data_IF_325818736268
#
_entry.id   IF_325818736268
#
_cell.length_a   1.000
_cell.length_b   1.000
_cell.length_c   1.000
_cell.angle_alpha   90.00
_cell.angle_beta   90.00
_cell.angle_gamma   90.00
#
_symmetry.space_group_name_H-M   'P 1'
#
loop_
_entity.id
_entity.type
_entity.pdbx_description
1 polymer ?
#
# COMPACT_ATOMS: atom_id res chain seq x y z
N UNK A 1 -15.56 -17.39 3.60
CA UNK A 1 -15.64 -16.75 3.81
C UNK A 1 -13.76 -16.48 4.65
N UNK A 2 -13.68 -17.05 6.00
CA UNK A 2 -12.61 -16.81 6.58
C UNK A 2 -11.57 -16.92 6.05
N UNK A 3 -10.79 -17.87 5.46
CA UNK A 3 -10.42 -18.45 4.70
C UNK A 3 -9.70 -17.67 3.47
N UNK A 4 -10.43 -16.59 2.58
CA UNK A 4 -10.32 -15.77 2.02
C UNK A 4 -9.58 -14.60 2.48
N UNK A 5 -10.79 -14.00 3.79
CA UNK A 5 -10.04 -13.34 4.06
C UNK A 5 -8.60 -12.95 4.72
N UNK A 6 -8.42 -13.92 5.49
CA UNK A 6 -6.99 -14.31 5.55
C UNK A 6 -6.14 -14.25 4.70
N UNK A 7 -6.33 -15.30 3.55
CA UNK A 7 -5.63 -15.27 2.46
C UNK A 7 -5.07 -13.89 1.59
N UNK A 8 -5.87 -13.26 1.62
CA UNK A 8 -6.14 -12.04 0.95
C UNK A 8 -5.27 -10.56 1.55
N UNK A 9 -5.89 -11.06 3.30
CA UNK A 9 -5.52 -9.79 4.10
C UNK A 9 -3.44 -10.02 4.23
N UNK A 10 -3.11 -11.23 4.33
CA UNK A 10 -1.99 -11.81 4.69
C UNK A 10 -1.04 -11.44 3.37
N UNK A 11 -1.75 -11.88 2.32
CA UNK A 11 -1.13 -11.23 0.81
C UNK A 11 -0.91 -9.70 0.91
N UNK A 12 -1.79 -8.79 1.12
CA UNK A 12 -2.05 -7.44 0.91
C UNK A 12 -0.61 -6.67 1.53
N UNK A 13 -0.73 -6.92 2.90
CA UNK A 13 0.51 -7.22 4.07
C UNK A 13 1.37 -7.15 3.53
N UNK A 14 2.00 -8.76 3.21
CA UNK A 14 3.80 -8.90 2.53
C UNK A 14 3.93 -7.87 1.15
N UNK A 15 3.17 -7.95 0.42
CA UNK A 15 3.35 -7.02 -0.69
C UNK A 15 3.01 -5.52 -0.58
N UNK A 16 2.27 -5.22 -0.05
CA UNK A 16 2.67 -3.86 0.71
C UNK A 16 3.92 -3.60 1.95
N UNK A 17 4.56 -4.57 3.24
CA UNK A 17 5.27 -4.49 3.26
C UNK A 17 6.26 -4.50 2.48
N UNK A 18 6.77 -5.48 1.67
CA UNK A 18 7.64 -5.27 0.97
C UNK A 18 8.22 -4.12 -0.07
N UNK A 19 6.96 -3.97 -0.54
CA UNK A 19 6.94 -2.39 -1.41
C UNK A 19 7.26 -1.28 0.00
N UNK A 20 7.07 -1.22 0.82
CA UNK A 20 7.80 -0.19 2.06
C UNK A 20 9.25 -0.51 2.24
N UNK A 21 9.72 -1.72 2.46
CA UNK A 21 10.84 -2.27 2.61
C UNK A 21 12.04 -1.48 1.30
N UNK A 22 11.23 -2.10 -0.25
CA UNK A 22 12.17 -1.43 -1.42
C UNK A 22 12.31 0.01 -1.61
N UNK A 23 11.13 1.18 -1.30
CA UNK A 23 11.50 2.06 -1.21
C UNK A 23 12.56 2.79 -0.21
N UNK A 24 12.98 1.70 1.26
CA UNK A 24 13.69 2.42 2.30
C UNK A 24 15.20 1.49 1.71
N UNK A 25 15.40 0.45 1.01
CA UNK A 25 16.54 -0.08 0.15
C UNK A 25 16.75 0.70 -1.05
N UNK A 26 16.41 1.79 -1.33
CA UNK A 26 16.48 2.73 -1.99
C UNK A 26 16.42 1.66 -3.87
N UNK A 27 15.26 0.56 -3.77
CA UNK A 27 15.63 0.14 -5.43
C UNK A 27 15.26 1.16 -6.27
N UNK A 28 16.00 0.73 -7.65
CA UNK A 28 15.78 1.57 -8.37
C UNK A 28 14.44 1.61 -9.18
N UNK A 29 13.83 0.43 -8.88
CA UNK A 29 12.41 0.24 -9.60
C UNK A 29 11.46 1.13 -8.99
N UNK A 30 11.77 1.68 -7.57
CA UNK A 30 10.84 2.27 -7.30
C UNK A 30 11.38 3.56 -6.54
N UNK A 31 12.68 4.39 -6.62
CA UNK A 31 12.81 5.42 -6.58
C UNK A 31 13.34 6.46 -7.58
N UNK A 32 13.43 5.45 -8.66
CA UNK A 32 13.78 6.30 -10.18
C UNK A 32 12.45 6.92 -10.44
N UNK A 33 10.86 5.98 -10.61
CA UNK A 33 9.61 6.54 -10.24
C UNK A 33 9.10 7.72 -9.31
N UNK A 34 9.40 7.26 -8.41
CA UNK A 34 9.51 8.64 -7.24
C UNK A 34 10.34 9.58 -7.69
N UNK A 35 11.50 9.70 -8.04
CA UNK A 35 12.52 10.85 -8.85
C UNK A 35 11.52 11.45 -9.56
N UNK A 36 11.04 10.88 -10.87
CA UNK A 36 10.37 11.12 -11.45
C UNK A 36 9.14 11.63 -11.36
N UNK A 37 8.44 11.32 -10.79
CA UNK A 37 7.22 12.39 -10.25
C UNK A 37 7.22 13.81 -9.75
N UNK A 38 8.76 13.39 -9.40
CA UNK A 38 9.17 14.95 -8.49
C UNK A 38 8.51 14.67 -6.62
N UNK A 39 8.85 13.64 -6.38
CA UNK A 39 8.74 13.23 -4.84
C UNK A 39 9.92 13.33 -3.84
N UNK A 40 10.19 14.26 -3.13
CA UNK A 40 11.13 14.49 -2.60
C UNK A 40 11.80 13.59 -2.01
N UNK A 41 13.17 13.54 -1.80
CA UNK A 41 13.43 12.38 -1.29
C UNK A 41 13.41 12.30 0.12
N UNK A 42 13.17 12.98 0.74
CA UNK A 42 12.98 13.51 2.57
C UNK A 42 11.65 12.37 2.43
N UNK A 43 10.37 12.78 1.81
CA UNK A 43 9.58 12.31 2.18
C UNK A 43 9.84 10.34 1.49
N UNK A 44 10.51 9.86 1.43
CA UNK A 44 10.64 8.53 0.77
C UNK A 44 10.94 7.51 2.25
N UNK A 45 11.43 8.40 3.36
CA UNK A 45 11.06 7.44 4.83
C UNK A 45 9.70 7.10 5.11
N UNK A 46 9.00 8.58 5.29
CA UNK A 46 7.55 8.41 5.64
C UNK A 46 6.73 7.41 4.82
N UNK A 47 6.95 7.64 3.29
CA UNK A 47 5.89 6.78 2.91
C UNK A 47 6.39 5.76 2.90
N UNK A 48 7.55 4.79 3.16
CA UNK A 48 8.04 3.45 3.39
C UNK A 48 7.21 3.43 4.90
N UNK A 49 7.23 4.51 5.44
CA UNK A 49 6.30 4.67 6.89
C UNK A 49 5.17 3.88 7.21
N UNK A 50 4.54 4.65 6.57
CA UNK A 50 3.13 4.63 6.09
C UNK A 50 3.02 3.28 5.84
N UNK A 51 3.22 2.81 4.11
CA UNK A 51 2.66 1.32 4.26
C UNK A 51 3.20 0.34 5.06
N UNK A 52 4.36 0.46 6.07
CA UNK A 52 4.96 -0.52 6.69
C UNK A 52 3.65 -0.47 7.98
N UNK A 53 3.26 0.62 8.20
CA UNK A 53 2.26 0.95 9.31
C UNK A 53 0.95 0.14 9.12
N UNK A 54 0.68 0.24 7.44
CA UNK A 54 -0.47 -0.29 7.41
C UNK A 54 -0.35 -1.74 6.85
N UNK A 55 0.47 -2.00 6.42
CA UNK A 55 1.17 -3.65 5.98
C UNK A 55 0.76 -4.21 7.86
N UNK A 56 1.56 -4.07 8.66
CA UNK A 56 1.63 -4.43 10.56
C UNK A 56 -0.01 -3.92 10.78
N UNK A 57 -0.70 -2.91 10.75
CA UNK A 57 -2.28 -2.97 10.91
C UNK A 57 -2.80 -3.87 10.29
N UNK A 58 -3.10 -4.23 8.82
CA UNK A 58 -3.76 -5.29 8.46
C UNK A 58 -3.16 -6.92 9.17
N UNK A 59 -2.14 -7.03 9.28
CA UNK A 59 -1.47 -8.26 10.30
C UNK A 59 -2.44 -8.39 11.57
N UNK A 60 -2.18 -7.32 12.42
CA UNK A 60 -2.97 -6.89 13.69
C UNK A 60 -4.34 -6.72 13.57
N UNK A 61 -5.09 -6.75 12.21
CA UNK A 61 -6.42 -6.76 11.71
C UNK A 61 -6.74 -7.75 12.60
N UNK A 62 -6.24 -9.36 11.71
CA UNK A 62 -6.80 -10.16 11.76
C UNK A 62 -7.29 -10.72 13.60
N UNK A 63 -6.28 -10.40 14.24
CA UNK A 63 -7.06 -10.29 15.83
C UNK A 63 -7.78 -9.49 16.06
N UNK A 64 -7.95 -8.19 15.75
CA UNK A 64 -8.44 -6.93 16.40
C UNK A 64 -8.72 -6.53 14.84
N UNK A 65 -10.41 -6.96 14.73
CA UNK A 65 -10.63 -6.23 13.46
C UNK A 65 -10.78 -4.99 13.09
N UNK A 66 -11.30 -4.11 14.16
CA UNK A 66 -10.96 -2.46 13.57
C UNK A 66 -9.92 -2.09 13.57
N UNK A 67 -8.33 -2.00 13.88
CA UNK A 67 -7.41 -2.14 13.72
C UNK A 67 -6.99 -2.11 11.97
N UNK A 68 -7.37 -3.44 11.54
CA UNK A 68 -7.57 -3.85 10.42
C UNK A 68 -7.95 -2.94 9.31
N UNK A 69 -9.38 -2.80 9.81
CA UNK A 69 -10.54 -1.77 8.54
C UNK A 69 -9.45 -0.42 8.74
N UNK A 70 -9.12 0.19 9.76
CA UNK A 70 -8.55 1.55 10.06
C UNK A 70 -6.89 1.17 8.99
N UNK A 71 -6.20 0.74 9.06
CA UNK A 71 -5.30 -0.19 8.17
C UNK A 71 -5.38 -0.32 6.51
N UNK A 72 -6.09 -0.80 6.53
CA UNK A 72 -6.90 -1.14 4.99
C UNK A 72 -7.47 0.19 4.69
N UNK A 73 -8.21 1.16 5.12
CA UNK A 73 -9.06 2.22 4.53
C UNK A 73 -6.92 2.87 4.26
N UNK A 74 -6.69 3.22 5.33
CA UNK A 74 -4.95 4.23 5.13
C UNK A 74 -4.58 3.82 3.96
N UNK A 75 -4.49 2.74 3.85
CA UNK A 75 -3.80 2.12 2.74
C UNK A 75 -4.27 2.47 1.14
N UNK A 76 -5.43 2.55 1.18
CA UNK A 76 -6.32 2.36 -0.02
C UNK A 76 -6.27 4.00 -0.20
N UNK A 77 -6.14 5.06 0.95
CA UNK A 77 -5.81 6.58 0.41
C UNK A 77 -4.73 6.73 0.18
N UNK A 78 -3.54 6.30 0.86
CA UNK A 78 -2.13 5.85 0.46
C UNK A 78 -1.72 6.08 -1.35
N UNK A 79 -2.31 4.58 -1.25
CA UNK A 79 -2.16 3.90 -2.75
C UNK A 79 -3.10 4.72 -4.26
N UNK A 80 -4.63 5.63 -3.61
CA UNK A 80 -5.34 6.80 -4.19
C UNK A 80 -4.32 7.93 -4.20
N UNK A 81 -3.88 8.29 -3.45
CA UNK A 81 -2.89 9.56 -3.24
C UNK A 81 -1.64 9.46 -4.16
N UNK A 82 -0.76 8.41 -4.18
CA UNK A 82 0.16 7.87 -5.03
C UNK A 82 -0.52 7.76 -6.90
N UNK A 83 -1.43 7.05 -6.73
CA UNK A 83 -2.06 7.03 -8.35
C UNK A 83 -2.24 8.52 -8.77
N UNK A 84 -2.62 9.53 -7.85
CA UNK A 84 -2.79 11.24 -7.87
C UNK A 84 -1.78 11.90 -8.62
N UNK A 85 -0.32 11.03 -7.89
CA UNK A 85 0.78 11.43 -7.96
C UNK A 85 1.33 10.98 -9.54
N UNK A 86 1.06 9.69 -9.69
CA UNK A 86 1.51 9.25 -10.94
C UNK A 86 0.79 10.24 -12.01
N UNK A 87 -0.41 10.42 -11.84
CA UNK A 87 -1.28 10.97 -13.04
C UNK A 87 -1.10 12.26 -13.07
N UNK A 88 -0.63 13.07 -12.22
CA UNK A 88 -0.44 14.53 -12.27
C UNK A 88 1.31 14.46 -12.70
N UNK A 89 2.26 13.98 -12.57
CA UNK A 89 3.26 13.69 -13.73
C UNK A 89 3.30 13.16 -14.54
N UNK A 90 1.98 13.03 -15.28
CA UNK A 90 1.53 12.36 -16.59
C UNK A 90 1.94 10.81 -17.16
N UNK A 91 2.88 10.03 -16.00
CA UNK A 91 3.28 9.28 -16.47
C UNK A 91 3.01 7.79 -16.28
N UNK A 92 1.88 7.84 -17.26
CA UNK A 92 1.07 6.97 -17.75
C UNK A 92 2.00 5.30 -17.99
N UNK A 93 2.79 4.81 -18.14
CA UNK A 93 3.36 3.65 -18.37
C UNK A 93 3.64 3.27 -16.85
N UNK A 94 3.44 4.21 -15.84
CA UNK A 94 4.01 3.47 -13.86
C UNK A 94 2.57 3.59 -13.40
N UNK A 95 1.71 3.70 -13.71
CA UNK A 95 0.30 4.11 -13.16
C UNK A 95 -0.06 2.46 -12.96
N UNK A 96 0.07 1.36 -13.48
CA UNK A 96 0.12 0.10 -13.21
C UNK A 96 0.66 -0.36 -12.03
N UNK A 97 1.79 0.52 -11.45
CA UNK A 97 2.21 0.05 -10.31
C UNK A 97 1.36 0.28 -9.26
N UNK A 98 0.76 1.26 -8.83
CA UNK A 98 -0.09 2.11 -7.33
C UNK A 98 -1.13 1.46 -7.76
N UNK A 99 -2.01 1.10 -8.69
CA UNK A 99 -2.92 0.18 -8.70
C UNK A 99 -2.63 -1.42 -8.25
N UNK A 100 -1.71 -2.11 -8.65
CA UNK A 100 -1.31 -3.29 -7.77
C UNK A 100 -1.44 -3.28 -6.75
N UNK A 101 -1.08 -2.74 -5.49
CA UNK A 101 -1.50 -2.29 -4.60
C UNK A 101 -2.74 -1.84 -4.16
N UNK A 102 -3.52 -1.08 -5.18
CA UNK A 102 -4.59 -0.38 -4.52
C UNK A 102 -5.82 -1.75 -4.44
N UNK A 103 -5.72 -2.29 -5.31
CA UNK A 103 -6.95 -3.60 -5.36
C UNK A 103 -7.26 -4.70 -4.35
N UNK A 104 -5.54 -5.16 -3.79
CA UNK A 104 -5.18 -5.73 -2.80
C UNK A 104 -6.20 -5.08 -1.64
N UNK A 105 -5.55 -3.93 -1.16
CA UNK A 105 -5.99 -3.33 0.29
C UNK A 105 -7.35 -2.84 -0.27
N UNK A 106 -8.13 -3.07 -0.83
CA UNK A 106 -9.82 -2.38 -1.17
C UNK A 106 -10.22 -3.65 -0.99
N UNK A 107 -9.74 -4.97 -1.54
CA UNK A 107 -10.21 -6.20 -1.68
C UNK A 107 -9.90 -6.68 0.03
N UNK A 108 -8.81 -6.50 0.93
CA UNK A 108 -8.60 -6.49 2.63
C UNK A 108 -10.02 -5.75 3.13
N UNK A 109 -10.04 -4.49 2.74
CA UNK A 109 -11.01 -3.56 3.65
C UNK A 109 -12.52 -3.91 3.41
N UNK A 110 -12.19 -4.40 2.12
CA UNK A 110 -14.23 -5.13 1.76
C UNK A 110 -14.37 -6.33 2.82
N UNK A 111 -13.50 -7.33 2.43
CA UNK A 111 -13.24 -8.60 3.61
C UNK A 111 -13.68 -8.46 4.69
N UNK A 112 -12.68 -7.43 5.16
CA UNK A 112 -12.90 -7.49 6.70
C UNK A 112 -14.00 -6.06 6.99
N UNK A 113 -14.76 -5.86 6.49
CA UNK A 113 -15.90 -5.07 6.89
C UNK A 113 -16.82 -5.81 6.93
N UNK A 114 -17.04 -7.25 5.76
CA UNK A 114 -18.16 -8.40 5.35
C UNK A 114 -17.70 -9.47 6.10
N UNK A 115 -16.75 -9.39 7.28
CA UNK A 115 -16.53 -10.44 7.78
C UNK A 115 -16.58 -10.88 9.33
#
# INVERSE_FOLDING_TARGET
MHTAFIIVTVAAALWTGFSAYSIWAKAPYVVGPLAHYGVPQSWWFWLGLAKAAGALGLLAGLVVPWIGIAAAAGLVLYFLGAVVTVVRARSWGTLVAPFMYLVPAAAALTLGVLA
#
